data_IF_984583911279
#
_entry.id   IF_984583911279
#
_cell.length_a   1.000
_cell.length_b   1.000
_cell.length_c   1.000
_cell.angle_alpha   90.00
_cell.angle_beta   90.00
_cell.angle_gamma   90.00
#
_symmetry.space_group_name_H-M   'P 1'
#
loop_
_entity.id
_entity.type
_entity.pdbx_description
1 polymer ?
#
# COMPACT_ATOMS: atom_id res chain seq x y z
N UNK A 1 -8.64 -14.08 -19.91
CA UNK A 1 -6.72 -13.62 -19.59
C UNK A 1 -7.39 -12.32 -19.13
N UNK A 2 -7.00 -12.46 -17.56
CA UNK A 2 -7.34 -11.16 -16.82
C UNK A 2 -5.75 -10.11 -16.63
N UNK A 3 -6.01 -8.85 -17.32
CA UNK A 3 -4.85 -8.56 -17.70
C UNK A 3 -4.15 -8.33 -16.04
N UNK A 4 -3.50 -8.05 -15.57
CA UNK A 4 -2.23 -7.84 -14.72
C UNK A 4 -2.85 -6.12 -14.33
N UNK A 5 -3.79 -5.87 -13.30
CA UNK A 5 -4.03 -4.21 -12.99
C UNK A 5 -2.20 -4.00 -12.85
N UNK A 6 -2.25 -2.92 -13.17
CA UNK A 6 -0.51 -2.30 -12.66
C UNK A 6 -1.44 -1.31 -11.06
N UNK A 7 -0.76 -2.25 -9.96
CA UNK A 7 -0.86 -1.68 -8.39
C UNK A 7 0.22 -1.21 -8.38
N UNK A 8 0.45 -0.59 -7.20
CA UNK A 8 1.49 -0.16 -6.34
C UNK A 8 0.79 0.39 -5.07
N UNK A 9 1.28 -0.72 -4.24
CA UNK A 9 1.27 -0.72 -2.96
C UNK A 9 -0.56 -0.72 -2.76
N UNK A 10 -1.36 -1.80 -3.60
CA UNK A 10 -2.74 -2.10 -3.22
C UNK A 10 -3.57 -1.07 -4.05
N UNK A 11 -2.43 0.04 -4.55
CA UNK A 11 -3.76 1.28 -5.36
C UNK A 11 -3.20 0.69 -6.92
N UNK A 12 -4.61 1.12 -7.45
CA UNK A 12 -3.92 0.86 -9.22
C UNK A 12 -3.24 2.35 -9.25
N UNK A 13 -2.62 2.34 -10.47
CA UNK A 13 -2.13 2.83 -11.34
C UNK A 13 -2.03 2.96 -12.72
N UNK A 14 -2.08 4.61 -12.73
CA UNK A 14 -2.13 4.41 -14.64
C UNK A 14 -1.14 5.10 -15.54
N UNK A 15 -1.24 5.06 -16.27
CA UNK A 15 0.53 5.53 -16.84
C UNK A 15 -0.04 6.60 -17.90
N UNK A 16 0.82 7.66 -17.45
CA UNK A 16 0.06 8.81 -17.95
C UNK A 16 0.67 9.80 -18.42
N UNK A 17 2.28 9.21 -18.56
CA UNK A 17 2.86 9.85 -19.73
C UNK A 17 3.08 9.16 -21.29
N UNK A 18 3.26 10.01 -22.07
CA UNK A 18 4.05 9.59 -23.11
C UNK A 18 5.36 10.00 -23.85
N UNK A 19 5.60 9.15 -24.37
CA UNK A 19 7.41 9.63 -24.02
C UNK A 19 8.28 8.38 -23.90
N UNK A 20 10.07 8.91 -23.84
CA UNK A 20 11.02 8.18 -23.04
C UNK A 20 11.00 7.81 -21.84
N UNK A 21 9.97 8.63 -20.86
CA UNK A 21 9.86 8.81 -19.79
C UNK A 21 8.48 7.95 -19.13
N UNK A 22 8.41 6.58 -18.46
CA UNK A 22 7.28 6.23 -17.88
C UNK A 22 7.03 6.80 -16.74
N UNK A 23 5.68 7.57 -16.77
CA UNK A 23 5.15 8.13 -15.48
C UNK A 23 3.48 7.85 -15.65
N UNK A 24 3.45 7.14 -14.00
CA UNK A 24 2.22 6.90 -13.28
C UNK A 24 2.03 7.41 -12.30
N UNK A 25 0.38 7.40 -12.66
CA UNK A 25 -0.24 7.65 -11.57
C UNK A 25 -1.59 7.48 -10.58
N UNK A 26 -1.41 7.24 -9.60
CA UNK A 26 -2.01 6.88 -8.63
C UNK A 26 -3.30 8.06 -7.87
N UNK A 27 -4.73 7.69 -7.72
CA UNK A 27 -5.46 8.20 -6.85
C UNK A 27 -6.27 7.81 -5.49
N UNK A 28 -5.52 8.42 -4.44
CA UNK A 28 -5.63 7.83 -2.94
C UNK A 28 -6.90 8.34 -2.83
N UNK A 29 -8.02 7.66 -1.94
CA UNK A 29 -8.83 8.16 -1.22
C UNK A 29 -8.14 7.99 0.44
N UNK A 30 -8.24 9.38 0.79
CA UNK A 30 -7.75 9.48 2.16
C UNK A 30 -7.92 9.35 3.26
N UNK A 31 -9.39 8.53 3.24
CA UNK A 31 -10.10 7.82 4.12
C UNK A 31 -10.00 6.78 4.53
N UNK A 32 -9.93 5.84 3.38
CA UNK A 32 -9.90 4.72 2.54
C UNK A 32 -8.17 4.40 3.08
N UNK A 33 -6.98 4.85 3.29
CA UNK A 33 -5.86 4.80 3.50
C UNK A 33 -5.55 4.96 4.75
N UNK A 34 -6.24 5.93 5.43
CA UNK A 34 -6.09 6.20 6.69
C UNK A 34 -6.86 4.82 7.01
N UNK A 35 -8.04 4.48 6.90
CA UNK A 35 -8.57 3.43 7.73
C UNK A 35 -7.77 1.95 7.33
N UNK A 36 -7.43 2.23 6.18
CA UNK A 36 -6.15 0.61 6.09
C UNK A 36 -5.15 1.11 6.74
N UNK A 37 -4.37 1.93 6.94
CA UNK A 37 -3.02 2.12 7.55
C UNK A 37 -3.15 1.88 9.33
N UNK A 38 -4.42 2.53 9.79
CA UNK A 38 -5.03 2.48 11.15
C UNK A 38 -5.40 1.06 11.40
N UNK A 39 -5.90 0.29 10.94
CA UNK A 39 -6.11 -1.42 10.85
C UNK A 39 -4.46 -2.25 10.78
N UNK A 40 -3.89 -1.77 10.09
CA UNK A 40 -2.19 -2.56 9.61
C UNK A 40 -2.22 -2.37 11.13
N UNK A 41 -1.21 -0.97 11.20
CA UNK A 41 -0.61 -0.48 12.48
C UNK A 41 -1.34 -1.68 13.37
N UNK A 42 -2.60 -1.28 13.78
CA UNK A 42 -3.08 -1.50 14.87
C UNK A 42 -2.67 -3.31 14.93
N UNK A 43 -3.01 -4.23 14.23
CA UNK A 43 -3.02 -5.58 14.09
C UNK A 43 -1.27 -5.65 14.25
N UNK A 44 -0.53 -4.69 13.95
CA UNK A 44 0.53 -5.18 13.85
C UNK A 44 1.44 -5.04 15.98
N UNK A 45 0.36 -4.25 16.22
CA UNK A 45 1.09 -3.94 17.59
C UNK A 45 0.16 -5.04 18.52
N UNK A 46 -1.01 -5.37 18.15
CA UNK A 46 -1.92 -6.42 18.77
C UNK A 46 -1.38 -7.89 18.58
N UNK A 47 -0.46 -8.31 17.55
CA UNK A 47 0.44 -9.54 17.80
C UNK A 47 1.48 -8.76 18.56
N UNK A 48 2.34 -8.12 18.57
CA UNK A 48 3.51 -7.33 18.91
C UNK A 48 3.41 -7.92 20.97
N UNK A 49 2.10 -7.17 21.27
CA UNK A 49 1.58 -7.78 22.36
C UNK A 49 0.77 -8.52 22.81
N UNK A 50 0.48 -9.63 21.82
CA UNK A 50 0.03 -10.98 22.17
C UNK A 50 0.94 -12.02 22.20
N UNK A 51 2.15 -12.27 20.93
CA UNK A 51 2.59 -12.98 20.76
C UNK A 51 4.03 -12.39 21.48
N UNK A 52 5.00 -11.23 21.82
CA UNK A 52 5.44 -10.55 22.05
C UNK A 52 6.87 -10.54 20.80
N UNK A 53 6.46 -10.61 19.71
CA UNK A 53 7.06 -10.71 18.56
C UNK A 53 7.35 -8.80 18.57
N UNK A 54 8.56 -8.57 18.36
CA UNK A 54 8.92 -7.46 18.36
C UNK A 54 8.79 -7.29 16.20
N UNK A 55 7.82 -5.59 16.38
CA UNK A 55 8.17 -5.48 14.92
C UNK A 55 9.21 -5.77 13.66
N UNK A 56 9.68 -6.29 13.01
CA UNK A 56 10.92 -5.61 12.31
C UNK A 56 10.90 -4.74 11.27
N UNK A 57 11.73 -3.79 11.78
CA UNK A 57 12.05 -2.45 11.37
C UNK A 57 13.31 -2.95 9.99
N UNK A 58 12.38 -2.31 9.00
CA UNK A 58 13.34 -2.64 7.67
C UNK A 58 13.46 -1.14 7.86
N UNK A 59 14.87 -0.58 7.72
CA UNK A 59 16.41 0.19 7.38
C UNK A 59 16.00 0.29 6.33
#
# INVERSE_FOLDING_TARGET
MIKPKNVYRGHAIEKVGHGKRALFRTIINEKEWSAITELEVKTVIDVWIDEGVEPQQDK
#
